data_IF_532999267535
#
_entry.id   IF_532999267535
#
_cell.length_a   1.000
_cell.length_b   1.000
_cell.length_c   1.000
_cell.angle_alpha   90.00
_cell.angle_beta   90.00
_cell.angle_gamma   90.00
#
_symmetry.space_group_name_H-M   'P 1'
#
loop_
_entity.id
_entity.type
_entity.pdbx_description
1 polymer ?
#
# COMPACT_ATOMS: atom_id res chain seq x y z
N UNK A 1 -5.68 7.61 17.99
CA UNK A 1 -4.41 7.24 18.02
C UNK A 1 -3.77 6.16 16.92
N UNK A 2 -2.95 6.72 15.82
CA UNK A 2 -2.49 5.19 15.09
C UNK A 2 -1.15 5.11 15.83
N UNK A 3 -0.50 3.75 15.17
CA UNK A 3 0.80 3.39 15.38
C UNK A 3 1.24 2.98 13.94
N UNK A 4 2.88 2.79 14.00
CA UNK A 4 2.95 2.50 12.31
C UNK A 4 4.36 1.32 12.81
N UNK A 5 4.51 0.38 11.62
CA UNK A 5 5.45 -0.93 11.60
C UNK A 5 5.16 -1.75 12.94
N UNK A 6 4.25 -1.71 13.18
CA UNK A 6 3.41 -2.60 14.38
C UNK A 6 3.55 -4.17 13.62
N UNK A 7 4.18 -5.32 14.59
CA UNK A 7 3.65 -6.67 13.91
C UNK A 7 2.07 -6.78 14.60
N UNK A 8 2.06 -8.20 14.22
CA UNK A 8 0.58 -8.85 14.88
C UNK A 8 1.05 -9.20 16.68
N UNK A 9 2.59 -9.62 16.87
CA UNK A 9 2.91 -9.45 17.95
C UNK A 9 2.96 -8.08 18.94
N UNK A 10 2.73 -6.90 18.36
CA UNK A 10 3.49 -5.88 19.07
C UNK A 10 2.01 -5.17 19.09
N UNK A 11 1.12 -5.79 18.42
CA UNK A 11 -0.02 -5.13 19.00
C UNK A 11 -0.82 -5.62 19.83
N UNK A 12 -0.81 -6.76 19.93
CA UNK A 12 -1.01 -7.90 21.21
C UNK A 12 -0.48 -6.92 22.60
N UNK A 13 1.10 -7.05 22.68
CA UNK A 13 1.48 -6.77 23.42
C UNK A 13 1.34 -5.04 23.74
N UNK A 14 0.91 -4.12 23.06
CA UNK A 14 0.23 -2.76 23.62
C UNK A 14 -1.15 -2.74 23.76
N UNK A 15 -2.10 -4.04 23.13
CA UNK A 15 -3.64 -3.73 23.68
C UNK A 15 -3.54 -4.11 25.39
N UNK A 16 -2.53 -4.82 25.85
CA UNK A 16 -2.46 -4.90 27.18
C UNK A 16 -2.14 -3.66 28.52
N UNK A 17 -1.72 -2.66 26.93
CA UNK A 17 -1.10 -1.69 28.38
C UNK A 17 -1.93 -0.50 27.89
N UNK A 18 -2.52 -0.23 26.99
CA UNK A 18 -3.77 0.73 26.78
C UNK A 18 -5.21 0.52 26.70
N UNK A 19 -5.84 1.89 27.18
CA UNK A 19 -7.41 1.46 27.27
C UNK A 19 -8.08 1.79 25.74
N UNK A 20 -7.13 2.72 25.19
CA UNK A 20 -7.39 2.86 23.56
C UNK A 20 -6.84 2.30 22.68
N UNK A 21 -8.05 1.45 21.67
CA UNK A 21 -7.38 1.02 20.51
C UNK A 21 -6.57 1.64 19.55
N UNK A 22 -5.68 1.53 18.83
CA UNK A 22 -5.67 2.46 17.60
C UNK A 22 -6.23 1.99 16.46
N UNK A 23 -6.71 3.27 15.94
CA UNK A 23 -7.49 3.20 14.69
C UNK A 23 -6.82 2.75 13.42
N UNK A 24 -5.30 3.14 13.48
CA UNK A 24 -4.77 2.98 12.03
C UNK A 24 -3.22 2.34 12.63
N UNK A 25 -2.77 1.12 11.62
CA UNK A 25 -1.48 0.58 11.49
C UNK A 25 -1.07 1.34 10.29
N UNK A 26 0.48 1.76 10.40
CA UNK A 26 0.55 2.36 9.04
C UNK A 26 1.98 1.72 8.67
N UNK A 27 2.04 0.44 7.44
CA UNK A 27 3.33 -0.80 7.37
C UNK A 27 3.22 -0.29 5.78
N UNK A 28 4.90 -0.83 5.71
CA UNK A 28 5.30 -0.90 3.98
C UNK A 28 3.75 -1.75 3.20
N UNK A 29 3.35 -1.32 2.43
CA UNK A 29 2.89 -2.07 1.82
C UNK A 29 3.14 -2.09 -0.04
N UNK A 30 3.98 -2.11 -0.79
CA UNK A 30 4.30 -2.99 -2.08
C UNK A 30 3.22 -3.96 -2.38
N UNK A 31 3.36 -3.52 -4.14
CA UNK A 31 2.36 -4.62 -5.01
C UNK A 31 3.13 -6.17 -4.43
N UNK A 32 4.60 -6.61 -3.87
CA UNK A 32 5.63 -7.17 -4.07
C UNK A 32 5.40 -7.70 -2.56
N UNK A 33 5.10 -6.83 -1.44
CA UNK A 33 4.99 -7.32 0.17
C UNK A 33 3.41 -6.74 0.49
N UNK A 34 2.36 -7.45 0.05
CA UNK A 34 1.84 -7.25 0.35
C UNK A 34 0.94 -7.78 1.62
N UNK A 35 1.87 -8.32 2.60
CA UNK A 35 1.46 -8.52 4.26
C UNK A 35 0.23 -9.20 4.38
N UNK A 36 -0.15 -9.93 4.01
CA UNK A 36 -2.17 -10.39 3.89
C UNK A 36 -2.65 -10.82 5.36
N UNK A 37 -1.75 -11.54 6.12
CA UNK A 37 -1.56 -12.02 7.56
C UNK A 37 -1.43 -10.86 8.40
N UNK A 38 -0.73 -9.73 8.28
CA UNK A 38 -0.98 -8.37 9.28
C UNK A 38 -2.26 -8.12 8.82
N UNK A 39 -2.47 -7.87 7.62
CA UNK A 39 -3.97 -7.26 7.19
C UNK A 39 -5.12 -7.69 8.26
N UNK A 40 -4.94 -9.01 7.99
CA UNK A 40 -6.53 -9.75 8.68
C UNK A 40 -5.93 -9.77 10.11
N UNK A 41 -4.67 -9.47 10.48
CA UNK A 41 -4.82 -9.26 12.26
C UNK A 41 -4.94 -7.75 12.58
N UNK A 42 -4.68 -6.57 11.77
CA UNK A 42 -4.99 -5.20 11.95
C UNK A 42 -6.52 -5.30 11.93
N UNK A 43 -7.79 -6.06 11.03
CA UNK A 43 -8.81 -6.04 11.04
C UNK A 43 -9.56 -6.75 12.28
N UNK A 44 -9.14 -8.04 12.58
CA UNK A 44 -9.27 -8.49 13.59
C UNK A 44 -9.08 -7.88 14.90
N UNK A 45 -8.38 -6.70 15.03
CA UNK A 45 -8.56 -5.85 16.29
C UNK A 45 -9.59 -4.72 15.94
N UNK A 46 -10.08 -4.64 14.74
CA UNK A 46 -10.56 -3.43 14.14
C UNK A 46 -9.62 -1.93 14.30
N UNK A 47 -8.85 -2.51 13.50
CA UNK A 47 -7.36 -1.54 13.30
C UNK A 47 -7.39 -1.01 11.83
N UNK A 48 -7.22 -0.29 11.25
CA UNK A 48 -7.09 0.21 9.40
C UNK A 48 -6.11 -0.23 9.37
N UNK A 49 -5.89 -0.59 8.01
CA UNK A 49 -4.19 -0.94 7.45
C UNK A 49 -4.42 0.10 6.49
N UNK A 50 -3.27 1.09 6.97
CA UNK A 50 -2.58 1.94 6.20
C UNK A 50 -1.10 2.13 5.27
N UNK A 51 -0.77 1.55 3.89
CA UNK A 51 0.02 1.16 3.33
C UNK A 51 0.74 2.64 2.80
N UNK A 52 1.83 2.61 3.68
CA UNK A 52 3.04 3.80 2.90
C UNK A 52 4.19 3.29 1.92
N UNK A 53 4.30 3.87 1.29
CA UNK A 53 5.16 3.52 -0.13
C UNK A 53 4.70 2.45 -0.67
N UNK A 54 3.47 2.60 -1.04
CA UNK A 54 2.57 1.86 -2.48
C UNK A 54 3.05 1.42 -3.67
N UNK A 55 4.30 2.43 -3.97
CA UNK A 55 4.62 2.01 -5.33
C UNK A 55 5.82 1.90 -5.17
N UNK A 56 6.93 1.10 -4.53
CA UNK A 56 7.73 0.66 -3.86
C UNK A 56 9.18 1.49 -3.69
N UNK A 57 8.81 2.15 -3.46
CA UNK A 57 9.80 3.34 -2.97
C UNK A 57 11.29 3.34 -1.97
N UNK A 58 10.88 2.12 -0.84
CA UNK A 58 11.65 1.92 -0.39
C UNK A 58 12.52 1.65 -0.57
N UNK A 59 12.72 0.50 -2.15
CA UNK A 59 13.77 -0.31 -2.42
C UNK A 59 14.06 0.61 -3.51
N UNK A 60 13.64 1.07 -4.07
CA UNK A 60 14.13 2.07 -5.19
C UNK A 60 15.57 3.26 -4.31
N UNK A 61 14.75 4.30 -3.22
CA UNK A 61 15.34 4.70 -2.44
C UNK A 61 16.73 4.51 -1.61
N UNK A 62 16.77 2.98 -1.38
CA UNK A 62 17.91 2.60 -0.03
C UNK A 62 18.85 1.64 -1.05
N UNK A 63 18.04 1.48 -2.02
CA UNK A 63 19.09 0.32 -3.20
C UNK A 63 19.87 -1.06 -2.25
N UNK A 64 19.08 -1.50 -1.25
CA UNK A 64 19.21 -2.53 -0.18
C UNK A 64 19.15 -3.82 -0.78
N UNK A 65 18.89 -3.79 -2.05
CA UNK A 65 18.74 -5.73 -2.59
C UNK A 65 19.97 -5.33 -3.84
N UNK A 66 20.68 -6.73 -3.79
CA UNK A 66 22.03 -6.67 -4.73
C UNK A 66 21.72 -6.89 -6.01
N UNK A 67 20.77 -5.67 -6.93
CA UNK A 67 20.77 -5.96 -7.88
C UNK A 67 18.85 -6.57 -8.17
N UNK A 68 18.58 -7.46 -7.63
CA UNK A 68 16.98 -7.85 -7.71
C UNK A 68 16.06 -6.85 -7.15
N UNK A 69 15.89 -5.48 -7.30
CA UNK A 69 15.35 -4.59 -7.00
C UNK A 69 14.18 -4.87 -7.83
N UNK A 70 13.14 -5.41 -7.55
CA UNK A 70 11.72 -5.19 -8.38
C UNK A 70 10.66 -4.33 -8.13
N UNK A 71 11.29 -3.24 -8.85
CA UNK A 71 10.36 -2.50 -9.19
C UNK A 71 9.18 -2.37 -9.54
N UNK A 72 8.39 -1.50 -8.93
CA UNK A 72 6.61 -2.28 -9.75
C UNK A 72 6.41 -1.23 -10.78
N UNK A 73 6.58 0.09 -10.79
CA UNK A 73 6.49 0.72 -11.67
C UNK A 73 6.97 0.00 -13.31
N UNK A 74 7.79 -0.67 -13.03
CA UNK A 74 8.96 -1.20 -14.26
C UNK A 74 8.36 -2.74 -15.01
N UNK A 75 7.51 -3.09 -13.51
CA UNK A 75 6.90 -4.56 -14.30
C UNK A 75 5.86 -4.76 -14.67
N UNK A 76 6.49 -6.09 -15.92
CA UNK A 76 5.97 -5.88 -17.06
C UNK A 76 4.28 -5.80 -17.36
N UNK A 77 3.58 -6.85 -16.45
CA UNK A 77 2.23 -6.54 -15.99
C UNK A 77 1.37 -5.44 -15.69
N UNK A 78 2.07 -4.44 -15.04
CA UNK A 78 1.85 -2.88 -14.90
C UNK A 78 1.97 -2.11 -16.33
N UNK A 79 3.15 -2.35 -16.72
CA UNK A 79 3.15 -1.99 -18.34
C UNK A 79 2.36 -2.32 -19.20
N UNK A 80 1.25 -3.28 -19.25
CA UNK A 80 0.44 -4.04 -19.87
C UNK A 80 -1.07 -3.22 -19.41
N UNK A 81 -1.29 -2.96 -18.06
CA UNK A 81 -2.15 -2.27 -17.96
C UNK A 81 -2.40 -0.80 -17.87
N UNK A 82 -1.02 -0.22 -18.40
CA UNK A 82 -0.54 1.11 -19.14
C UNK A 82 -0.93 1.15 -20.10
N UNK A 83 -0.57 0.59 -20.56
CA UNK A 83 -1.09 0.65 -22.38
C UNK A 83 -2.44 0.51 -22.04
N UNK A 84 -3.24 -0.96 -21.70
CA UNK A 84 -4.74 -1.16 -21.23
C UNK A 84 -5.54 0.13 -20.62
N UNK A 85 -5.27 0.87 -20.09
CA UNK A 85 -5.88 1.64 -19.44
C UNK A 85 -5.40 3.34 -19.76
N UNK A 86 -4.48 3.70 -20.20
CA UNK A 86 -3.77 4.66 -20.71
C UNK A 86 -3.59 6.06 -19.59
N UNK A 87 -2.65 4.89 -18.39
CA UNK A 87 -2.14 5.84 -17.20
C UNK A 87 -1.14 5.36 -16.52
N UNK A 88 -0.52 6.14 -15.97
CA UNK A 88 0.78 6.05 -15.39
C UNK A 88 0.82 4.69 -14.59
N UNK A 89 2.01 3.71 -14.35
CA UNK A 89 2.46 2.60 -13.44
C UNK A 89 1.73 3.36 -12.09
N UNK A 90 2.29 4.09 -11.70
CA UNK A 90 2.14 5.02 -10.50
C UNK A 90 0.30 4.87 -10.23
N UNK A 91 -0.56 5.44 -10.75
CA UNK A 91 -1.45 5.50 -10.31
C UNK A 91 -2.40 3.88 -10.77
N UNK A 92 -2.19 3.09 -12.11
CA UNK A 92 -2.38 2.04 -11.50
C UNK A 92 -2.21 1.28 -10.39
N UNK A 93 -1.05 1.45 -9.86
CA UNK A 93 -0.60 0.46 -8.04
C UNK A 93 -1.62 1.13 -7.39
N UNK A 94 -1.69 2.55 -7.71
CA UNK A 94 -2.67 3.25 -6.23
C UNK A 94 -3.78 2.78 -6.39
N UNK A 95 -4.42 2.70 -7.89
CA UNK A 95 -5.59 1.83 -8.03
C UNK A 95 -6.06 0.88 -7.06
N UNK A 96 -5.11 -0.12 -7.35
CA UNK A 96 -5.81 -1.48 -7.18
C UNK A 96 -4.79 -1.64 -5.78
N UNK A 97 -4.56 -0.93 -4.76
CA UNK A 97 -4.40 -0.58 -2.93
C UNK A 97 -6.41 0.09 -2.97
N UNK A 98 -6.40 0.92 -3.47
CA UNK A 98 -7.56 1.15 -3.43
C UNK A 98 -8.96 0.26 -3.41
N UNK A 99 -8.57 -0.66 -4.58
CA UNK A 99 -9.61 -1.35 -4.65
C UNK A 99 -9.27 -3.24 -3.70
N UNK A 100 -8.31 -2.91 -3.11
CA UNK A 100 -7.99 -3.86 -2.02
C UNK A 100 -8.87 -2.72 -0.57
N UNK A 101 -9.37 -1.84 -0.70
CA UNK A 101 -9.94 -1.32 0.71
C UNK A 101 -8.98 -0.70 1.49
N UNK A 102 -7.51 -0.35 1.16
CA UNK A 102 -6.39 0.27 1.32
C UNK A 102 -6.94 1.59 1.82
N UNK A 103 -6.11 2.09 2.85
CA UNK A 103 -5.67 3.44 2.64
C UNK A 103 -4.36 4.04 2.28
N UNK A 104 -4.04 4.75 1.70
CA UNK A 104 -3.22 4.72 0.77
C UNK A 104 -2.26 5.87 1.21
N UNK A 105 -0.76 6.01 1.37
CA UNK A 105 -0.61 7.13 1.60
C UNK A 105 1.12 7.24 0.61
N UNK A 106 1.02 8.14 -0.17
CA UNK A 106 1.75 8.57 -1.22
C UNK A 106 2.82 9.96 -1.26
N UNK A 107 3.98 10.07 -1.04
CA UNK A 107 4.78 10.73 -1.11
C UNK A 107 5.10 11.33 -2.45
N UNK A 108 4.44 13.04 -3.22
CA UNK A 108 4.69 13.24 -4.05
C UNK A 108 5.41 14.92 -3.73
N UNK A 109 5.97 15.37 -4.65
CA UNK A 109 7.08 16.89 -4.94
C UNK A 109 5.73 17.52 -5.95
N UNK A 110 5.03 17.13 -7.41
CA UNK A 110 4.06 17.14 -7.21
C UNK A 110 2.83 16.80 -6.81
N UNK A 111 1.83 18.31 -7.13
CA UNK A 111 0.38 17.70 -6.74
C UNK A 111 -0.41 16.38 -8.10
N UNK A 112 -1.03 15.62 -7.06
CA UNK A 112 -1.56 14.53 -8.10
C UNK A 112 -3.03 14.56 -7.37
N UNK A 113 -4.30 15.38 -7.50
CA UNK A 113 -5.19 14.95 -7.48
C UNK A 113 -5.49 13.55 -7.07
N UNK A 114 -5.44 12.71 -6.26
CA UNK A 114 -6.23 11.15 -6.20
C UNK A 114 -8.07 10.91 -6.46
N UNK A 115 -8.46 12.43 -6.01
CA UNK A 115 -9.92 12.43 -5.95
C UNK A 115 -10.86 12.45 -7.12
N UNK A 116 -9.88 12.64 -8.80
CA UNK A 116 -10.56 13.22 -9.78
C UNK A 116 -10.17 12.22 -11.05
N UNK A 117 -9.77 10.99 -10.81
CA UNK A 117 -9.18 10.11 -11.88
C UNK A 117 -10.72 9.78 -12.58
N UNK A 118 -11.29 9.85 -13.35
CA UNK A 118 -12.66 9.00 -14.07
C UNK A 118 -11.54 7.87 -14.68
N UNK A 119 -12.28 6.64 -14.10
CA UNK A 119 -11.70 5.24 -14.36
C UNK A 119 -13.08 4.52 -15.49
N UNK A 120 -12.60 3.93 -16.44
CA UNK A 120 -13.44 2.78 -17.06
C UNK A 120 -14.56 2.00 -16.40
N UNK A 121 -15.78 2.03 -16.41
CA UNK A 121 -16.48 1.19 -14.80
C UNK A 121 -16.12 -0.08 -15.39
N UNK A 122 -14.93 -0.93 -16.15
CA UNK A 122 -15.07 -1.91 -16.73
C UNK A 122 -13.79 -2.46 -16.24
N UNK A 123 -12.90 -1.84 -15.35
CA UNK A 123 -11.44 -2.09 -15.28
C UNK A 123 -11.59 -2.81 -13.54
N UNK A 124 -11.38 -4.19 -13.61
CA UNK A 124 -11.35 -5.15 -12.77
C UNK A 124 -9.55 -5.78 -12.98
N UNK A 125 -8.80 -5.56 -11.89
CA UNK A 125 -7.30 -6.09 -11.68
C UNK A 125 -7.17 -7.65 -11.48
N UNK A 126 -6.52 -8.26 -11.70
CA UNK A 126 -6.20 -9.78 -11.38
C UNK A 126 -5.49 -9.75 -10.14
#
# INVERSE_FOLDING_TARGET
MGVSNFSAQHLDDLLTQVDVIPTVNQVELPPFFVQQALQDADAHRDIITQAWSPIGGVKRYWNTDNGDVQDPLIHPLILDLVTKYSRTPAQIILRWHIELGLVVTNTSERSMPLRTMPWPTSASFP
#
